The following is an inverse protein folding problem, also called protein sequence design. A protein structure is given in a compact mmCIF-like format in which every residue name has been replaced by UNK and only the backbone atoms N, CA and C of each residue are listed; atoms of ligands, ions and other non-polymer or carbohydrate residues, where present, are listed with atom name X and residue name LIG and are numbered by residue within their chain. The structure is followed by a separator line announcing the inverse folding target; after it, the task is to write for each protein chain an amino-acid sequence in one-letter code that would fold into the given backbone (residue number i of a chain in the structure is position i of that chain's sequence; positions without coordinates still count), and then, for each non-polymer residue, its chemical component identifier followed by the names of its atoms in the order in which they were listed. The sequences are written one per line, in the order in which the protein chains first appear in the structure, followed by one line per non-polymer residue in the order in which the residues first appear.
data_IF_962208218938
#
_entry.id   IF_962208218938
#
_cell.length_a   1.000
_cell.length_b   1.000
_cell.length_c   1.000
_cell.angle_alpha   90.00
_cell.angle_beta   90.00
_cell.angle_gamma   90.00
#
_symmetry.space_group_name_H-M   'P 1'
#
loop_
_entity.id
_entity.type
_entity.pdbx_description
1 polymer ?
#
# COMPACT_ATOMS: atom_id res chain seq x y z
N UNK A 1 -8.22 32.30 -14.17
CA UNK A 1 -9.51 32.08 -13.82
C UNK A 1 -9.55 32.06 -12.59
N UNK A 2 -10.84 32.53 -11.62
CA UNK A 2 -11.03 32.56 -10.20
C UNK A 2 -11.58 31.39 -10.17
N UNK A 3 -10.66 30.07 -10.10
CA UNK A 3 -11.19 28.96 -9.77
C UNK A 3 -12.36 28.71 -8.96
N UNK A 4 -12.03 29.47 -7.41
CA UNK A 4 -13.29 29.40 -6.22
C UNK A 4 -14.83 29.93 -6.65
N UNK A 5 -14.44 30.85 -7.35
CA UNK A 5 -15.71 31.72 -7.87
C UNK A 5 -16.40 30.99 -8.92
N UNK A 6 -15.31 30.21 -9.69
CA UNK A 6 -16.17 29.71 -10.84
C UNK A 6 -16.65 28.27 -10.89
N UNK A 7 -16.07 27.26 -9.77
CA UNK A 7 -16.78 25.75 -9.33
C UNK A 7 -17.82 26.03 -8.52
N UNK A 8 -17.89 26.98 -7.95
CA UNK A 8 -19.07 27.22 -6.86
C UNK A 8 -20.38 27.47 -7.65
N UNK A 9 -20.25 27.75 -9.31
CA UNK A 9 -21.69 28.32 -9.90
C UNK A 9 -22.03 27.62 -10.47
N UNK A 10 -21.22 25.87 -10.37
CA UNK A 10 -21.65 24.70 -11.00
C UNK A 10 -22.27 23.55 -9.77
N UNK A 11 -21.63 23.88 -8.30
CA UNK A 11 -21.81 23.25 -7.80
C UNK A 11 -21.72 21.66 -7.92
N UNK A 12 -20.22 21.17 -8.38
CA UNK A 12 -20.42 19.49 -8.61
C UNK A 12 -20.84 18.45 -7.54
N UNK A 13 -20.83 17.60 -7.63
CA UNK A 13 -21.57 16.04 -6.93
C UNK A 13 -20.00 16.21 -6.01
N UNK A 14 -19.09 16.69 -6.11
CA UNK A 14 -18.17 16.58 -5.14
C UNK A 14 -17.86 17.55 -4.27
N UNK A 15 -17.93 18.91 -4.34
CA UNK A 15 -17.72 19.87 -4.03
C UNK A 15 -17.55 19.88 -2.24
N UNK A 16 -19.10 19.26 -1.69
CA UNK A 16 -19.16 18.85 -0.65
C UNK A 16 -18.99 17.88 0.15
N UNK A 17 -18.38 17.11 -0.41
CA UNK A 17 -18.02 15.39 -0.16
C UNK A 17 -16.66 15.65 0.86
N UNK A 18 -16.54 15.47 1.81
CA UNK A 18 -15.68 15.33 2.89
C UNK A 18 -14.38 14.55 2.54
N UNK A 19 -13.08 15.23 2.33
CA UNK A 19 -12.25 14.42 1.90
C UNK A 19 -12.08 13.15 3.39
N UNK A 20 -11.81 12.26 2.87
CA UNK A 20 -11.53 11.12 3.48
C UNK A 20 -10.27 11.33 3.85
N UNK A 21 -10.08 10.88 5.48
CA UNK A 21 -9.05 10.21 6.01
C UNK A 21 -8.45 9.02 5.89
N UNK A 22 -7.31 8.66 5.63
CA UNK A 22 -7.07 7.63 5.72
C UNK A 22 -6.20 7.10 6.56
N UNK A 23 -6.64 6.63 8.11
CA UNK A 23 -6.43 6.57 9.47
C UNK A 23 -4.50 5.42 8.98
N UNK A 24 -3.48 6.25 9.40
CA UNK A 24 -2.46 5.10 9.36
C UNK A 24 -2.27 4.05 10.33
N UNK A 25 -3.07 3.99 11.36
CA UNK A 25 -3.37 2.59 11.81
C UNK A 25 -4.06 1.31 11.04
N UNK A 26 -5.38 2.32 10.49
CA UNK A 26 -5.91 1.05 9.33
C UNK A 26 -5.01 0.24 8.18
N UNK A 27 -4.05 1.54 7.39
CA UNK A 27 -3.01 0.61 6.93
C UNK A 27 -1.78 0.00 7.58
N UNK A 28 -1.49 0.12 8.70
CA UNK A 28 -0.85 -0.70 9.60
C UNK A 28 -1.16 -2.28 9.97
N UNK A 29 -2.44 -2.25 9.91
CA UNK A 29 -3.21 -3.45 10.01
C UNK A 29 -3.27 -4.09 8.69
N UNK A 30 -3.48 -3.58 8.03
CA UNK A 30 -3.52 -4.25 6.20
C UNK A 30 -2.01 -4.70 6.21
N UNK A 31 -1.13 -4.22 6.12
CA UNK A 31 -0.18 -3.99 5.59
C UNK A 31 0.51 -5.73 5.93
N UNK A 32 0.26 -6.51 6.69
CA UNK A 32 1.08 -7.67 6.97
C UNK A 32 0.25 -8.98 5.90
N UNK A 33 -1.18 -8.39 5.54
CA UNK A 33 -2.29 -9.43 4.85
C UNK A 33 -1.73 -8.51 2.99
N UNK A 34 -0.89 -7.78 2.72
CA UNK A 34 -0.48 -7.13 1.62
C UNK A 34 -0.04 -8.60 0.78
N UNK A 35 -0.65 -9.27 -0.07
CA UNK A 35 0.03 -10.17 -1.09
C UNK A 35 1.06 -9.57 -2.65
N UNK A 36 0.54 -8.85 -2.86
CA UNK A 36 0.56 -8.20 -3.79
C UNK A 36 0.84 -6.38 -3.48
N UNK A 37 2.06 -5.45 -4.08
CA UNK A 37 2.62 -4.66 -4.06
C UNK A 37 2.96 -3.99 -5.73
N UNK A 38 2.10 -2.79 -6.42
CA UNK A 38 2.52 -2.54 -7.63
C UNK A 38 3.13 -1.18 -7.06
N UNK A 39 4.08 -0.39 -7.72
CA UNK A 39 4.46 0.99 -8.16
C UNK A 39 5.01 1.45 -9.10
N UNK A 40 3.79 2.24 -9.54
CA UNK A 40 4.50 3.37 -10.88
C UNK A 40 4.55 4.56 -11.14
N UNK A 41 5.42 4.98 -11.79
CA UNK A 41 6.14 6.14 -10.82
C UNK A 41 5.35 7.46 -12.44
N UNK A 42 5.15 7.01 -13.50
CA UNK A 42 4.26 7.80 -14.65
C UNK A 42 2.93 7.49 -14.84
N UNK A 43 2.04 7.49 -13.75
CA UNK A 43 0.75 6.92 -14.06
C UNK A 43 -0.41 7.65 -14.88
N UNK A 44 -1.37 7.67 -14.67
CA UNK A 44 -2.84 8.06 -15.04
C UNK A 44 -4.02 7.77 -14.46
N UNK A 45 -4.74 8.67 -13.42
CA UNK A 45 -5.48 8.00 -12.66
C UNK A 45 -7.09 9.06 -13.07
N UNK A 46 -7.77 8.54 -12.71
CA UNK A 46 -9.39 9.62 -12.87
C UNK A 46 -9.33 9.88 -11.61
N UNK A 47 -9.32 11.87 -11.73
CA UNK A 47 -8.90 12.58 -10.72
C UNK A 47 -10.62 12.48 -9.71
N UNK A 48 -11.47 12.15 -10.13
CA UNK A 48 -12.91 11.90 -9.92
C UNK A 48 -12.60 10.70 -8.37
N UNK A 49 -11.94 9.54 -8.91
CA UNK A 49 -12.01 8.55 -8.08
C UNK A 49 -10.92 8.74 -7.21
N UNK A 50 -10.37 10.00 -6.39
CA UNK A 50 -9.63 10.47 -5.76
C UNK A 50 -10.59 10.87 -4.45
N UNK A 51 -10.62 10.16 -3.15
CA UNK A 51 -11.79 10.50 -1.94
C UNK A 51 -10.65 10.95 -0.71
N UNK A 52 -9.50 10.91 -0.75
CA UNK A 52 -9.28 11.14 0.30
C UNK A 52 -7.67 11.05 0.15
N UNK A 53 -6.91 11.53 1.73
CA UNK A 53 -5.80 11.80 2.06
C UNK A 53 -5.47 10.98 3.14
N UNK A 54 -3.88 10.72 3.27
CA UNK A 54 -3.44 10.45 4.14
C UNK A 54 -2.84 11.39 5.51
N UNK A 55 -2.62 12.53 5.05
CA UNK A 55 -2.32 13.58 5.74
C UNK A 55 -3.45 14.26 6.79
N UNK A 56 -3.11 14.14 8.25
CA UNK A 56 -4.28 14.74 9.03
C UNK A 56 -4.62 16.02 8.88
N UNK A 57 -3.74 16.88 8.78
CA UNK A 57 -4.28 18.40 9.05
C UNK A 57 -5.42 18.45 7.55
N UNK A 58 -5.94 17.93 6.66
CA UNK A 58 -7.03 18.18 6.35
C UNK A 58 -8.07 17.10 5.88
N UNK A 59 -8.18 16.50 7.34
CA UNK A 59 -9.07 15.84 7.65
C UNK A 59 -10.33 16.19 7.66
N UNK A 60 -11.83 15.87 7.42
CA UNK A 60 -12.55 16.81 7.69
C UNK A 60 -13.50 17.70 7.09
N UNK A 61 -12.47 18.34 6.08
CA UNK A 61 -12.67 19.52 5.00
C UNK A 61 -13.35 19.10 4.02
N UNK A 62 -14.71 19.71 3.62
CA UNK A 62 -14.93 19.41 2.48
C UNK A 62 -14.00 19.84 1.01
N UNK A 63 -14.57 19.32 0.13
CA UNK A 63 -13.45 19.44 -1.25
C UNK A 63 -13.29 20.78 -1.78
N UNK A 64 -14.75 21.60 -1.03
CA UNK A 64 -14.21 23.07 -1.25
C UNK A 64 -13.91 24.03 -0.30
N UNK A 65 -14.30 23.39 1.15
CA UNK A 65 -13.29 24.37 2.33
C UNK A 65 -11.97 23.57 2.39
N UNK A 66 -11.31 23.33 1.32
CA UNK A 66 -10.19 23.05 1.59
C UNK A 66 -9.75 23.48 -0.03
N UNK A 67 -10.27 24.15 -0.50
CA UNK A 67 -9.91 25.07 -1.50
C UNK A 67 -10.34 26.34 -1.15
N UNK A 68 -10.73 26.62 -0.04
CA UNK A 68 -11.01 27.90 0.53
C UNK A 68 -10.27 28.13 1.57
N UNK A 69 -9.47 27.19 2.12
CA UNK A 69 -8.84 27.49 3.64
C UNK A 69 -7.95 26.63 4.22
N UNK A 70 -7.34 25.92 3.20
CA UNK A 70 -6.56 25.40 3.04
C UNK A 70 -4.46 25.63 3.23
N UNK A 71 -4.08 25.90 3.91
CA UNK A 71 -2.68 25.90 4.68
C UNK A 71 -2.07 26.74 3.92
N UNK A 72 -2.19 25.63 2.63
CA UNK A 72 -0.69 26.45 1.58
C UNK A 72 -1.73 26.67 0.32
N UNK A 73 -3.03 26.49 0.38
CA UNK A 73 -3.82 26.62 -0.89
C UNK A 73 -3.73 27.87 -1.71
N UNK A 74 -3.61 28.91 -1.29
CA UNK A 74 -3.53 30.51 -2.11
C UNK A 74 -2.29 30.15 -2.99
N UNK A 75 -1.18 29.62 -2.38
CA UNK A 75 -0.12 29.81 -2.63
C UNK A 75 -0.06 28.97 -4.22
N UNK A 76 -1.10 27.74 -3.96
CA UNK A 76 -0.70 26.66 -5.03
C UNK A 76 -1.75 27.42 -6.43
N UNK A 77 -3.33 28.38 -5.58
CA UNK A 77 -3.67 28.81 -6.89
C UNK A 77 -3.10 29.58 -7.20
N UNK A 78 -1.92 30.61 -6.58
CA UNK A 78 -1.47 31.49 -7.74
C UNK A 78 -0.17 30.64 -8.52
N UNK A 79 0.19 29.22 -7.70
CA UNK A 79 1.03 28.66 -9.07
C UNK A 79 0.15 27.94 -10.54
N UNK A 80 -0.88 27.72 -10.00
CA UNK A 80 -1.81 27.07 -10.92
C UNK A 80 -2.32 28.21 -11.78
N UNK A 81 -2.56 29.46 -11.41
CA UNK A 81 -3.03 31.00 -11.97
C UNK A 81 -1.73 31.06 -13.39
N UNK A 82 -0.24 30.66 -12.40
CA UNK A 82 0.91 31.39 -13.72
C UNK A 82 0.91 29.74 -14.50
N UNK A 83 0.75 28.60 -14.37
CA UNK A 83 1.20 27.68 -14.92
C UNK A 83 -0.24 26.53 -14.56
N UNK A 84 -0.98 26.58 -15.36
CA UNK A 84 -2.40 25.84 -15.52
C UNK A 84 -1.94 24.57 -16.28
N UNK A 85 -0.87 24.30 -17.43
CA UNK A 85 -0.59 23.41 -18.04
C UNK A 85 -0.14 22.08 -17.23
N UNK A 86 0.75 22.47 -16.29
CA UNK A 86 1.01 21.29 -14.78
C UNK A 86 0.11 20.36 -14.86
N UNK A 87 -0.91 20.55 -14.97
CA UNK A 87 -2.38 19.59 -15.07
C UNK A 87 -2.32 19.05 -16.25
N UNK A 88 -2.34 19.29 -17.33
CA UNK A 88 -2.58 19.13 -18.54
C UNK A 88 -1.77 18.23 -19.29
N UNK A 89 -0.83 18.26 -18.77
CA UNK A 89 1.03 17.74 -19.46
C UNK A 89 0.76 15.97 -19.25
N UNK A 90 1.40 14.88 -19.71
CA UNK A 90 1.56 13.50 -19.66
C UNK A 90 2.76 13.01 -18.69
N UNK A 91 4.01 14.24 -18.81
CA UNK A 91 4.89 14.13 -18.20
C UNK A 91 4.85 13.84 -16.81
N UNK A 92 6.29 13.56 -16.40
CA UNK A 92 6.22 13.06 -14.54
C UNK A 92 5.83 14.58 -13.70
N UNK A 93 4.53 14.52 -12.79
CA UNK A 93 4.81 15.91 -12.02
C UNK A 93 6.24 16.00 -11.66
N UNK A 94 6.32 17.38 -11.89
CA UNK A 94 7.35 18.09 -10.74
C UNK A 94 6.75 19.66 -10.62
N UNK A 95 6.54 19.58 -8.66
CA UNK A 95 6.97 18.55 -7.99
C UNK A 95 5.99 17.19 -8.14
N UNK A 96 6.31 16.15 -7.63
CA UNK A 96 5.21 15.27 -7.95
C UNK A 96 3.91 14.75 -6.81
N UNK A 97 3.33 13.73 -7.32
CA UNK A 97 1.97 13.53 -6.89
C UNK A 97 1.78 12.42 -6.47
N UNK A 98 1.68 11.82 -5.81
CA UNK A 98 1.72 10.36 -5.26
C UNK A 98 0.15 9.77 -4.56
N UNK A 99 -0.20 9.08 -5.25
CA UNK A 99 -1.09 8.15 -4.84
C UNK A 99 -1.24 6.67 -3.94
N UNK A 100 -2.02 6.44 -3.23
CA UNK A 100 -2.25 4.81 -3.06
C UNK A 100 -3.53 4.52 -3.26
N UNK A 101 -3.79 3.29 -3.40
CA UNK A 101 -5.12 2.14 -4.12
C UNK A 101 -5.20 0.53 -3.00
N UNK A 102 -6.22 0.92 -2.54
CA UNK A 102 -6.22 -0.41 -1.98
C UNK A 102 -7.15 -1.25 -2.53
N UNK A 103 -6.88 -2.69 -3.20
CA UNK A 103 -7.94 -3.57 -3.85
C UNK A 103 -8.54 -2.83 -4.94
N UNK A 104 -7.73 -2.02 -5.41
CA UNK A 104 -8.58 -1.34 -6.83
C UNK A 104 -9.78 -0.51 -6.44
N UNK A 105 -10.18 -0.01 -5.04
CA UNK A 105 -10.93 0.81 -4.50
C UNK A 105 -10.53 2.32 -4.57
N UNK A 106 -10.91 3.25 -3.91
CA UNK A 106 -10.74 5.16 -4.11
C UNK A 106 -9.07 4.91 -4.04
N UNK A 107 -8.67 6.29 -4.66
CA UNK A 107 -7.32 6.61 -4.80
C UNK A 107 -7.38 7.76 -3.25
N UNK A 108 -6.24 7.50 -2.65
CA UNK A 108 -5.95 8.46 -1.42
C UNK A 108 -4.31 9.22 -1.73
N UNK A 109 -4.51 10.76 -1.83
CA UNK A 109 -3.03 10.99 -1.39
C UNK A 109 -2.21 10.87 -0.53
N UNK A 110 -0.99 9.99 -0.87
CA UNK A 110 -0.01 9.30 -0.16
C UNK A 110 0.89 10.43 0.31
N UNK A 111 1.26 11.26 -0.23
CA UNK A 111 2.58 11.96 0.59
C UNK A 111 2.43 13.69 0.17
N UNK A 112 2.88 13.97 -1.57
CA UNK A 112 2.71 15.15 -1.86
C UNK A 112 1.91 15.22 -2.51
N UNK A 113 1.28 16.23 -3.26
CA UNK A 113 -0.35 16.52 -3.80
C UNK A 113 -1.34 16.94 -3.24
N UNK A 114 -1.63 16.86 -2.13
CA UNK A 114 -3.19 17.51 -2.04
C UNK A 114 -3.83 18.57 -2.62
N UNK A 115 -3.13 19.29 -2.15
CA UNK A 115 -3.58 20.84 -2.58
C UNK A 115 -3.52 21.13 -4.57
N UNK A 116 -2.58 20.17 -4.83
CA UNK A 116 -3.28 20.05 -6.39
C UNK A 116 -3.64 18.99 -6.78
N UNK A 117 -3.93 17.95 -6.09
CA UNK A 117 -5.25 17.22 -6.27
C UNK A 117 -6.74 17.91 -6.11
N UNK A 118 -6.88 19.02 -4.87
CA UNK A 118 -8.30 19.98 -4.88
C UNK A 118 -8.15 20.32 -6.52
N UNK A 119 -6.97 21.26 -6.34
CA UNK A 119 -7.38 22.13 -7.59
C UNK A 119 -7.45 21.19 -9.25
N UNK A 120 -6.61 20.36 -9.63
CA UNK A 120 -7.43 19.62 -10.58
C UNK A 120 -8.32 18.59 -10.51
N UNK A 121 -9.04 18.24 -9.15
CA UNK A 121 -10.78 18.11 -9.12
C UNK A 121 -11.54 18.82 -9.64
N UNK A 122 -10.91 20.03 -9.50
CA UNK A 122 -12.28 21.88 -9.68
C UNK A 122 -11.62 21.68 -11.15
N UNK A 123 -10.50 21.98 -11.39
CA UNK A 123 -10.08 22.23 -12.88
C UNK A 123 -10.53 21.54 -13.76
N UNK A 124 -10.60 20.07 -13.40
CA UNK A 124 -10.97 19.05 -14.88
C UNK A 124 -12.47 19.18 -14.98
N UNK A 125 -13.25 19.33 -13.67
CA UNK A 125 -14.88 19.76 -13.75
C UNK A 125 -14.99 20.39 -14.55
N UNK A 126 -14.61 21.83 -14.41
CA UNK A 126 -14.68 22.74 -15.79
C UNK A 126 -14.45 22.59 -16.87
N UNK A 127 -13.26 21.90 -16.85
CA UNK A 127 -12.55 21.78 -18.36
C UNK A 127 -13.33 20.53 -19.60
N UNK A 128 -13.93 19.69 -18.39
CA UNK A 128 -14.93 18.27 -18.97
C UNK A 128 -13.97 17.19 -19.03
N UNK A 129 -12.50 17.35 -17.99
CA UNK A 129 -12.02 16.18 -18.45
C UNK A 129 -12.05 15.16 -17.32
N UNK A 130 -11.06 14.38 -16.63
CA UNK A 130 -10.68 13.01 -16.05
C UNK A 130 -9.73 12.50 -15.47
N UNK A 131 -8.68 12.17 -16.52
CA UNK A 131 -7.48 11.58 -16.27
C UNK A 131 -6.73 12.76 -16.17
N UNK A 132 -6.38 12.45 -15.02
CA UNK A 132 -4.62 13.59 -14.32
C UNK A 132 -3.27 12.30 -14.43
N UNK A 133 -3.05 12.81 -15.57
CA UNK A 133 -1.52 12.42 -15.77
C UNK A 133 -0.37 12.42 -15.24
N UNK A 134 0.63 11.41 -15.71
CA UNK A 134 2.29 11.97 -14.66
C UNK A 134 2.43 12.06 -13.48
N UNK A 135 1.76 10.93 -12.67
CA UNK A 135 1.25 10.83 -11.53
C UNK A 135 2.34 9.53 -11.16
N UNK A 136 2.54 9.68 -9.54
CA UNK A 136 3.03 8.25 -8.76
C UNK A 136 2.22 7.48 -8.44
N UNK A 137 1.85 6.15 -8.57
CA UNK A 137 1.30 5.78 -7.55
C UNK A 137 1.41 4.31 -7.49
N UNK A 138 0.97 3.74 -6.24
CA UNK A 138 0.95 2.92 -5.45
C UNK A 138 -0.22 2.13 -5.19
N UNK A 139 -0.17 0.71 -5.92
CA UNK A 139 -1.65 0.13 -4.98
C UNK A 139 -1.10 -1.57 -4.71
N UNK A 140 -1.75 -1.57 -3.54
CA UNK A 140 -1.77 -2.92 -3.11
C UNK A 140 -3.16 -3.78 -2.88
N UNK A 141 -2.68 -5.18 -2.99
CA UNK A 141 -3.76 -6.25 -3.15
C UNK A 141 -3.68 -6.39 -1.40
N UNK A 142 -4.78 -6.94 -0.67
CA UNK A 142 -4.63 -7.48 0.36
C UNK A 142 -5.60 -9.27 -0.20
N UNK A 143 -5.35 -9.77 1.24
CA UNK A 143 -5.72 -11.02 1.55
C UNK A 143 -6.73 -10.86 2.33
N UNK A 144 -7.94 -11.16 2.03
CA UNK A 144 -9.10 -10.71 3.13
C UNK A 144 -9.51 -12.40 3.73
N UNK A 145 -9.52 -12.94 2.89
CA UNK A 145 -9.28 -14.10 4.09
C UNK A 145 -8.43 -14.34 5.34
N UNK A 146 -7.16 -13.92 4.60
CA UNK A 146 -5.83 -13.98 5.75
C UNK A 146 -6.04 -12.97 7.03
N UNK A 147 -6.96 -12.40 6.64
CA UNK A 147 -7.34 -11.01 7.65
C UNK A 147 -8.69 -11.74 8.71
N UNK A 148 -9.32 -12.96 8.06
CA UNK A 148 -10.56 -13.38 8.44
C UNK A 148 -9.82 -14.59 9.51
N UNK A 149 -8.82 -15.15 9.13
CA UNK A 149 -8.20 -16.22 9.43
C UNK A 149 -7.07 -15.98 10.62
N UNK A 150 -6.61 -14.63 10.52
CA UNK A 150 -5.94 -13.78 11.92
C UNK A 150 -7.04 -13.85 13.09
N UNK A 151 -8.44 -13.43 12.74
CA UNK A 151 -9.09 -13.50 13.92
C UNK A 151 -9.71 -14.77 14.52
N UNK A 152 -9.56 -15.72 13.59
CA UNK A 152 -10.05 -16.96 14.11
C UNK A 152 -8.55 -17.45 14.72
N UNK A 153 -7.77 -17.32 14.84
CA UNK A 153 -6.32 -17.95 15.27
C UNK A 153 -5.90 -17.13 16.52
N UNK A 154 -6.08 -16.00 16.63
CA UNK A 154 -6.31 -15.36 17.60
C UNK A 154 -7.68 -15.46 18.74
N UNK A 155 -8.52 -16.02 18.59
CA UNK A 155 -9.47 -16.95 19.70
C UNK A 155 -8.60 -18.27 19.91
N UNK A 156 -7.69 -18.51 19.14
CA UNK A 156 -7.47 -19.81 19.06
C UNK A 156 -6.07 -20.17 20.08
N UNK A 157 -5.83 -19.38 20.07
CA UNK A 157 -4.13 -19.42 20.27
C UNK A 157 -3.90 -17.92 21.65
N UNK A 158 -2.48 -18.69 22.49
CA UNK A 158 -2.66 -17.24 23.29
C UNK A 158 -1.69 -16.38 22.67
N UNK A 159 -0.95 -16.38 21.91
CA UNK A 159 0.08 -15.15 21.05
C UNK A 159 -0.03 -15.60 19.53
N UNK A 160 -0.56 -14.21 19.01
CA UNK A 160 -0.79 -14.80 17.34
C UNK A 160 -0.05 -12.98 16.66
N UNK A 161 0.69 -13.44 15.56
CA UNK A 161 1.53 -12.31 14.84
C UNK A 161 1.22 -12.41 13.46
N UNK A 162 0.95 -11.74 12.68
CA UNK A 162 0.77 -11.47 11.38
C UNK A 162 2.15 -10.87 10.52
N UNK A 163 2.96 -11.41 9.79
CA UNK A 163 4.31 -10.60 9.44
C UNK A 163 3.51 -11.24 7.88
N UNK A 164 3.99 -10.91 6.72
CA UNK A 164 3.97 -10.68 4.87
C UNK A 164 5.72 -11.51 4.74
N UNK A 165 5.83 -12.63 4.40
CA UNK A 165 7.05 -13.11 3.36
C UNK A 165 7.44 -12.46 1.76
N UNK A 166 7.86 -11.64 1.56
CA UNK A 166 8.51 -11.61 -0.22
C UNK A 166 9.11 -12.94 -0.59
N UNK A 167 7.68 -13.05 -1.28
CA UNK A 167 8.11 -14.01 -2.42
C UNK A 167 9.14 -13.87 -4.06
N UNK A 168 8.81 -12.45 -4.38
CA UNK A 168 9.60 -12.36 -5.49
C UNK A 168 9.13 -10.39 -6.05
N UNK A 169 10.14 -10.35 -6.49
CA UNK A 169 10.12 -8.63 -7.42
C UNK A 169 10.32 -8.54 -8.62
N UNK A 170 9.73 -7.84 -9.21
CA UNK A 170 10.01 -7.22 -10.79
C UNK A 170 10.39 -5.92 -10.84
N UNK A 171 11.09 -4.68 -10.99
CA UNK A 171 11.39 -3.61 -11.20
C UNK A 171 11.61 -3.34 -13.01
N UNK A 172 11.26 -2.09 -12.61
CA UNK A 172 12.41 -1.33 -13.98
C UNK A 172 12.34 0.48 -13.38
N UNK A 173 13.18 1.62 -14.11
CA UNK A 173 13.25 2.52 -13.12
C UNK A 173 12.14 3.65 -12.78
N UNK A 174 10.78 2.94 -13.94
CA UNK A 174 9.29 3.22 -13.68
C UNK A 174 8.38 2.54 -13.39
N UNK A 175 8.87 1.46 -12.81
CA UNK A 175 7.73 0.34 -12.14
C UNK A 175 8.40 -0.63 -11.50
N UNK A 176 7.34 -0.93 -10.66
CA UNK A 176 8.06 -2.20 -9.66
C UNK A 176 6.43 -3.31 -9.06
N UNK A 177 6.63 -4.12 -9.45
CA UNK A 177 5.69 -5.33 -8.36
C UNK A 177 6.47 -6.18 -7.84
N UNK A 178 5.86 -6.22 -6.13
CA UNK A 178 6.39 -7.47 -5.34
C UNK A 178 5.00 -8.03 -5.09
N UNK A 179 5.59 -9.72 -4.59
CA UNK A 179 4.35 -10.12 -4.39
C UNK A 179 4.91 -11.04 -3.33
N UNK A 180 3.95 -11.45 -2.10
CA UNK A 180 4.14 -11.86 -0.81
C UNK A 180 3.23 -12.85 0.01
N UNK A 181 3.47 -13.75 0.89
CA UNK A 181 2.26 -14.40 1.47
C UNK A 181 2.55 -14.02 3.17
N UNK A 182 0.98 -14.16 3.05
CA UNK A 182 1.13 -13.64 4.48
C UNK A 182 1.13 -15.12 5.32
N UNK A 183 1.80 -14.94 6.65
CA UNK A 183 2.23 -15.77 7.65
C UNK A 183 1.79 -15.48 8.77
N UNK A 184 1.01 -16.36 9.47
CA UNK A 184 1.09 -16.23 10.64
C UNK A 184 1.73 -16.98 11.97
N UNK A 185 2.91 -15.93 12.92
CA UNK A 185 3.81 -16.39 14.04
C UNK A 185 2.51 -16.95 15.17
N UNK A 186 2.42 -18.33 15.29
CA UNK A 186 1.39 -18.42 16.63
C UNK A 186 2.13 -19.46 18.11
N UNK A 187 1.82 -19.38 18.89
CA UNK A 187 1.72 -20.07 20.12
C UNK A 187 1.16 -20.81 21.22
N UNK A 188 1.37 -21.74 21.62
CA UNK A 188 -0.03 -22.18 22.25
C UNK A 188 0.87 -22.94 23.66
N UNK A 189 0.94 -21.64 24.34
CA UNK A 189 1.51 -21.58 25.71
C UNK A 189 3.29 -21.77 25.29
N UNK A 190 3.68 -20.73 26.64
CA UNK A 190 5.37 -20.48 26.00
C UNK A 190 6.11 -21.20 25.60
N UNK A 191 6.50 -21.84 24.82
CA UNK A 191 7.83 -22.79 24.62
C UNK A 191 7.36 -23.27 23.09
N UNK A 192 6.72 -23.30 22.19
CA UNK A 192 6.75 -23.71 20.83
C UNK A 192 6.23 -22.73 20.32
N UNK A 193 6.58 -21.63 19.19
CA UNK A 193 6.22 -20.73 18.19
C UNK A 193 6.51 -21.00 16.50
N UNK A 194 5.42 -21.40 16.45
CA UNK A 194 5.54 -22.23 14.41
C UNK A 194 5.13 -21.06 13.62
N UNK A 195 5.42 -20.99 12.59
CA UNK A 195 4.98 -19.88 11.28
C UNK A 195 4.00 -20.68 10.63
N UNK A 196 3.15 -20.50 10.27
CA UNK A 196 1.80 -20.80 9.31
C UNK A 196 1.58 -20.56 8.30
N UNK A 197 1.91 -20.45 7.13
CA UNK A 197 1.06 -20.09 5.63
C UNK A 197 -0.39 -20.28 5.88
N UNK A 198 -0.96 -19.93 5.07
CA UNK A 198 -2.65 -19.56 4.92
C UNK A 198 -3.57 -21.58 5.08
N UNK A 199 -2.86 -21.81 3.97
CA UNK A 199 -2.62 -23.32 4.15
C UNK A 199 -2.77 -23.77 5.15
N UNK A 200 -1.58 -23.76 5.91
CA UNK A 200 -1.66 -24.73 7.12
C UNK A 200 -2.18 -24.24 8.34
N UNK A 201 -2.34 -22.60 8.40
CA UNK A 201 -3.22 -22.09 9.38
C UNK A 201 -5.00 -22.63 8.88
N UNK A 202 -5.31 -22.93 8.12
CA UNK A 202 -6.79 -23.34 7.87
C UNK A 202 -6.92 -24.45 8.03
N UNK A 203 -6.03 -25.73 7.77
CA UNK A 203 -5.73 -26.63 8.05
C UNK A 203 -5.80 -27.09 9.62
N UNK A 204 -5.30 -26.28 10.75
CA UNK A 204 -5.23 -26.46 12.28
C UNK A 204 -6.52 -26.26 12.76
N UNK A 205 -6.53 -25.03 12.11
CA UNK A 205 -8.30 -24.85 12.69
C UNK A 205 -9.56 -25.72 12.24
N UNK A 206 -9.48 -26.43 11.20
CA UNK A 206 -9.95 -27.19 10.47
C UNK A 206 -10.33 -28.45 11.65
N UNK A 207 -9.26 -28.89 12.02
CA UNK A 207 -9.13 -30.31 12.92
C UNK A 207 -8.63 -29.54 14.33
N UNK A 208 -9.66 -30.02 15.07
CA UNK A 208 -9.43 -29.62 16.44
C UNK A 208 -8.43 -30.34 17.41
N UNK A 209 -8.22 -31.29 16.84
CA UNK A 209 -7.04 -32.36 18.09
C UNK A 209 -6.12 -32.19 16.86
N UNK A 210 -5.23 -31.62 15.97
CA UNK A 210 -4.58 -31.51 15.42
C UNK A 210 -3.24 -30.65 16.25
N UNK A 211 -2.97 -30.96 17.48
CA UNK A 211 -1.71 -30.95 18.11
C UNK A 211 -0.51 -30.37 16.90
N UNK A 212 0.63 -29.38 17.55
CA UNK A 212 1.40 -29.20 16.65
C UNK A 212 2.85 -30.41 16.57
N UNK A 213 2.64 -31.48 17.72
CA UNK A 213 2.75 -32.65 17.24
C UNK A 213 2.94 -33.42 16.14
N UNK A 214 1.30 -33.46 15.38
CA UNK A 214 0.91 -34.03 14.87
C UNK A 214 0.80 -34.09 13.68
N UNK A 215 2.03 -33.04 12.67
CA UNK A 215 1.46 -32.58 11.37
C UNK A 215 3.18 -32.40 11.15
N UNK A 216 3.96 -31.89 12.17
CA UNK A 216 5.37 -31.98 11.95
C UNK A 216 6.22 -32.97 11.16
N UNK A 217 5.74 -34.23 11.68
CA UNK A 217 5.76 -35.47 11.23
C UNK A 217 5.61 -36.20 10.25
N UNK A 218 4.85 -35.33 9.70
CA UNK A 218 4.01 -36.18 8.15
C UNK A 218 4.25 -35.20 7.15
N UNK A 219 5.31 -33.83 7.09
CA UNK A 219 5.53 -33.03 5.76
C UNK A 219 6.93 -32.29 6.03
N UNK A 220 7.61 -33.27 6.93
CA UNK A 220 9.32 -33.49 6.18
C UNK A 220 9.29 -33.93 4.99
N UNK A 221 9.67 -33.17 3.95
CA UNK A 221 10.52 -34.04 2.71
C UNK A 221 11.25 -35.10 2.88
N UNK A 222 10.65 -36.11 2.75
CA UNK A 222 11.89 -37.68 3.07
C UNK A 222 12.62 -37.39 2.12
N UNK A 223 14.07 -37.34 2.30
CA UNK A 223 15.37 -37.13 0.96
C UNK A 223 15.66 -35.40 1.20
N UNK A 224 16.11 -34.86 2.12
CA UNK A 224 17.63 -34.01 1.72
C UNK A 224 19.09 -34.43 1.73
N UNK A 225 19.19 -34.99 0.78
CA UNK A 225 20.75 -35.71 0.72
C UNK A 225 21.26 -34.73 1.56
N UNK A 226 22.32 -35.95 2.50
CA UNK A 226 23.52 -35.07 3.11
C UNK A 226 24.32 -35.01 2.41
N UNK A 227 25.25 -33.79 2.34
CA UNK A 227 26.25 -33.31 1.88
C UNK A 227 27.49 -34.04 2.69
N UNK A 228 28.37 -34.73 1.95
CA UNK A 228 29.61 -35.10 2.55
C UNK A 228 30.24 -33.67 2.52
N UNK A 229 30.59 -33.78 3.70
CA UNK A 229 31.90 -32.47 4.06
C UNK A 229 33.09 -33.23 3.50
N UNK A 230 33.92 -32.39 2.11
CA UNK A 230 35.04 -32.68 1.57
C UNK A 230 35.81 -31.81 2.64
N UNK A 231 37.01 -31.81 3.05
CA UNK A 231 38.33 -31.34 3.52
C UNK A 231 38.59 -30.22 2.79
N UNK A 232 38.87 -29.04 3.41
CA UNK A 232 40.37 -28.33 2.86
C UNK A 232 40.99 -27.84 3.64
N UNK A 233 42.11 -29.03 4.04
CA UNK A 233 43.68 -28.62 4.64
C UNK A 233 44.19 -26.53 4.40
N UNK A 234 43.91 -26.65 5.35
CA UNK A 234 44.99 -24.77 5.46
C UNK A 234 46.05 -25.46 6.55
N UNK A 235 47.32 -25.28 5.69
CA UNK A 235 48.73 -24.59 6.27
C UNK A 235 49.39 -24.32 5.08
N UNK A 236 50.21 -22.97 4.58
CA UNK A 236 50.83 -22.68 4.94
C UNK A 236 52.29 -23.37 4.68
N UNK A 237 53.50 -22.69 4.04
CA UNK A 237 53.82 -21.65 4.16
C UNK A 237 55.06 -21.32 3.27
N UNK A 238 55.79 -20.80 1.84
CA UNK A 238 56.80 -20.04 2.29
C UNK A 238 57.25 -19.05 1.19
N UNK A 239 57.91 -18.06 1.82
CA UNK A 239 58.24 -16.75 0.28
C UNK A 239 59.44 -17.34 -0.58
N UNK A 240 59.83 -16.86 -1.55
CA UNK A 240 61.37 -16.46 -2.01
C UNK A 240 61.00 -15.82 -3.25
N UNK A 241 61.72 -14.63 -2.95
CA UNK A 241 62.24 -13.43 -3.76
C UNK A 241 61.26 -12.93 -5.37
#
# INVERSE_FOLDING_TARGET
MDLKAEIKKHQPFFLEQRIHFWETEKFSSLEPFIVESTWEDNSSINIFFVEGTRHPDYKDFTWFEFLERGKRMQLNLELFQNNPDYYLGTEHKMPTMSYLQIDGGPYYVDADGNHRTCIAKMFFFLRGLTMLHGVSVTRHRVDREAIELYGMLKRRFTFVRPWKRKLSRQDTAGWMREVFEPIFEVAEKKDRVSNLSKYNALSILNHPRSTFSGKLLSFLPRNIPRRRSQNLEKRGTEDIT
#
